data_IF_946283668117
#
_entry.id   IF_946283668117
#
_cell.length_a   1.000
_cell.length_b   1.000
_cell.length_c   1.000
_cell.angle_alpha   90.00
_cell.angle_beta   90.00
_cell.angle_gamma   90.00
#
_symmetry.space_group_name_H-M   'P 1'
#
loop_
_entity.id
_entity.type
_entity.pdbx_description
1 polymer ?
#
# COMPACT_ATOMS: atom_id res chain seq x y z
N UNK A 1 7.58 -0.73 9.65
CA UNK A 1 6.83 0.45 8.85
C UNK A 1 6.70 1.50 9.59
N UNK A 2 5.46 0.89 10.25
CA UNK A 2 4.14 2.05 11.13
C UNK A 2 4.88 2.77 12.20
N UNK A 3 5.70 2.09 13.03
CA UNK A 3 6.54 2.97 14.11
C UNK A 3 7.27 4.05 13.54
N UNK A 4 7.83 3.86 12.61
CA UNK A 4 8.76 4.99 11.74
C UNK A 4 8.01 6.06 10.65
N UNK A 5 7.00 5.75 10.40
CA UNK A 5 5.77 6.39 9.98
C UNK A 5 5.25 7.42 10.75
N UNK A 6 4.71 7.17 11.78
CA UNK A 6 4.29 7.57 13.27
C UNK A 6 5.56 8.80 13.68
N UNK A 7 6.91 8.39 14.09
CA UNK A 7 7.68 9.17 14.16
C UNK A 7 7.98 9.97 13.15
N UNK A 8 8.40 9.63 12.03
CA UNK A 8 8.64 10.61 10.67
C UNK A 8 7.47 11.69 10.50
N UNK A 9 6.36 11.50 11.02
CA UNK A 9 4.97 12.63 11.26
C UNK A 9 5.07 13.57 11.68
N UNK A 10 5.70 13.53 12.72
CA UNK A 10 5.53 15.01 14.10
C UNK A 10 7.19 15.00 13.74
N UNK A 11 8.00 14.00 13.09
CA UNK A 11 9.70 14.98 13.46
C UNK A 11 9.64 15.74 12.68
N UNK A 12 9.07 15.34 11.13
CA UNK A 12 9.78 16.71 10.20
C UNK A 12 9.25 18.17 10.39
N UNK A 13 8.23 18.41 11.65
CA UNK A 13 8.17 19.56 12.23
C UNK A 13 8.78 20.33 12.80
N UNK A 14 10.19 19.33 13.46
CA UNK A 14 10.78 20.27 13.79
C UNK A 14 12.56 20.36 13.51
N UNK A 15 13.42 21.23 14.01
CA UNK A 15 14.94 21.72 13.28
C UNK A 15 15.80 20.27 13.37
N UNK A 16 15.68 19.07 13.97
CA UNK A 16 16.98 17.65 14.48
C UNK A 16 16.44 17.17 12.96
N UNK A 17 15.20 17.53 12.51
CA UNK A 17 14.76 16.21 11.85
C UNK A 17 15.04 16.89 10.25
N UNK A 18 16.34 15.85 9.29
CA UNK A 18 16.88 16.41 8.11
C UNK A 18 16.13 16.95 7.41
N UNK A 19 15.73 17.91 6.96
CA UNK A 19 14.74 18.45 5.99
C UNK A 19 14.87 17.76 4.48
N UNK A 20 16.01 16.90 3.98
CA UNK A 20 16.45 16.33 3.10
C UNK A 20 15.53 14.95 2.79
N UNK A 21 15.33 14.42 3.98
CA UNK A 21 14.53 13.21 4.43
C UNK A 21 12.51 14.05 4.75
N UNK A 22 12.45 15.20 4.17
CA UNK A 22 11.01 16.03 3.74
C UNK A 22 10.69 15.39 2.92
N UNK A 23 8.94 15.75 2.77
CA UNK A 23 8.54 15.47 1.31
C UNK A 23 9.11 16.17 0.48
N UNK A 24 9.33 15.72 -0.59
CA UNK A 24 9.47 16.16 -2.13
C UNK A 24 8.48 16.92 -2.75
N UNK A 25 8.97 17.85 -3.46
CA UNK A 25 7.18 18.82 -4.02
C UNK A 25 6.90 18.26 -5.01
N UNK A 26 7.90 18.79 -6.15
CA UNK A 26 7.35 17.79 -7.56
C UNK A 26 7.81 16.87 -7.89
N UNK A 27 9.56 16.58 -7.81
CA UNK A 27 10.41 15.55 -8.08
C UNK A 27 11.39 15.15 -7.04
N UNK A 28 11.42 13.85 -6.82
CA UNK A 28 12.52 13.11 -6.11
C UNK A 28 12.26 12.24 -4.94
N UNK A 29 12.88 11.66 -4.06
CA UNK A 29 12.76 10.63 -3.40
C UNK A 29 13.22 10.87 -1.75
N UNK A 30 12.09 10.69 -1.06
CA UNK A 30 12.56 11.27 0.29
C UNK A 30 12.05 10.14 1.21
N UNK A 31 12.17 10.15 2.35
CA UNK A 31 11.63 9.07 3.62
C UNK A 31 10.03 9.28 4.19
N UNK A 32 10.18 10.68 4.14
CA UNK A 32 8.44 11.06 4.00
C UNK A 32 7.80 10.13 2.17
N UNK A 33 8.39 10.32 1.30
CA UNK A 33 7.52 10.05 0.00
C UNK A 33 6.82 8.43 0.58
N UNK A 34 7.79 7.76 0.88
CA UNK A 34 8.00 6.14 1.15
C UNK A 34 6.75 6.07 1.61
N UNK A 35 6.03 6.65 2.91
CA UNK A 35 5.39 6.19 4.21
C UNK A 35 4.01 6.37 3.22
N UNK A 36 3.55 7.06 2.95
CA UNK A 36 1.95 6.62 2.43
C UNK A 36 1.61 5.32 1.05
N UNK A 37 2.85 5.16 0.10
CA UNK A 37 2.78 4.45 -0.76
C UNK A 37 2.89 2.79 0.16
N UNK A 38 4.11 3.24 1.08
CA UNK A 38 4.09 2.21 1.91
C UNK A 38 2.65 1.02 2.69
N UNK A 39 2.22 2.40 3.67
CA UNK A 39 1.36 1.74 3.90
C UNK A 39 -0.20 1.57 2.88
N UNK A 40 -0.51 2.02 2.08
CA UNK A 40 -1.16 1.07 0.80
C UNK A 40 -0.66 0.09 0.30
N UNK A 41 0.50 -0.24 -0.19
CA UNK A 41 1.21 -1.54 -0.44
C UNK A 41 0.76 -2.46 1.12
N UNK A 42 0.78 -2.11 2.13
CA UNK A 42 0.77 -3.09 3.12
C UNK A 42 -0.76 -3.45 3.36
N UNK A 43 -1.78 -2.68 3.18
CA UNK A 43 -2.83 -3.05 3.23
C UNK A 43 -3.56 -3.55 2.18
N UNK A 44 -3.10 -3.69 0.80
CA UNK A 44 -2.72 -4.73 -0.48
C UNK A 44 -2.74 -5.92 0.48
N UNK A 45 -1.61 -5.86 0.86
CA UNK A 45 -1.16 -7.25 1.16
C UNK A 45 -1.98 -8.09 2.24
N UNK A 46 -2.71 -7.25 3.53
CA UNK A 46 -3.40 -7.71 4.42
C UNK A 46 -4.54 -8.15 3.91
N UNK A 47 -5.08 -7.58 2.80
CA UNK A 47 -6.56 -7.38 1.86
C UNK A 47 -6.12 -9.21 1.12
N UNK A 48 -5.43 -9.87 0.88
CA UNK A 48 -5.44 -10.51 0.35
C UNK A 48 -5.85 -12.21 1.59
N UNK A 49 -5.75 -11.69 2.90
CA UNK A 49 -5.88 -12.80 4.12
C UNK A 49 -7.63 -12.98 3.56
N UNK A 50 -8.86 -12.73 3.62
CA UNK A 50 -10.20 -13.25 3.49
C UNK A 50 -10.09 -14.57 2.06
N UNK A 51 -9.65 -13.88 1.13
CA UNK A 51 -9.76 -14.83 -0.15
C UNK A 51 -8.80 -16.13 -0.08
N UNK A 52 -7.38 -16.16 0.95
CA UNK A 52 -7.17 -17.40 1.45
C UNK A 52 -7.87 -18.42 2.53
N UNK A 53 -8.49 -17.94 3.33
CA UNK A 53 -9.18 -18.66 4.46
C UNK A 53 -10.41 -19.15 3.50
N UNK A 54 -11.21 -18.43 2.81
CA UNK A 54 -12.16 -19.04 2.36
C UNK A 54 -12.09 -18.81 0.67
N UNK A 55 -11.79 -20.25 0.07
CA UNK A 55 -11.65 -19.39 -1.82
C UNK A 55 -12.70 -19.56 -1.94
N UNK A 56 -14.22 -19.71 -1.50
CA UNK A 56 -15.67 -19.94 -1.90
C UNK A 56 -16.18 -18.02 -1.50
N UNK A 57 -15.14 -17.45 -0.96
CA UNK A 57 -15.44 -15.90 -1.36
C UNK A 57 -14.64 -15.30 -2.67
N UNK A 58 -13.94 -16.32 -3.34
CA UNK A 58 -13.92 -16.01 -4.71
C UNK A 58 -15.04 -15.94 -5.89
N UNK A 59 -16.09 -16.46 -5.51
CA UNK A 59 -17.44 -16.67 -6.15
C UNK A 59 -18.59 -15.93 -5.36
N UNK A 60 -18.32 -14.95 -4.89
CA UNK A 60 -19.51 -14.81 -4.29
C UNK A 60 -19.95 -13.55 -5.50
N UNK A 61 -21.43 -13.67 -5.36
CA UNK A 61 -22.02 -12.32 -6.47
C UNK A 61 -21.80 -10.87 -6.23
N UNK A 62 -21.26 -10.43 -7.52
CA UNK A 62 -20.91 -9.05 -7.83
C UNK A 62 -21.44 -8.19 -6.42
N UNK A 63 -22.91 -7.93 -6.50
CA UNK A 63 -23.68 -7.06 -5.67
C UNK A 63 -23.13 -7.29 -3.94
N UNK A 64 -23.03 -8.47 -3.98
CA UNK A 64 -23.00 -8.86 -1.79
C UNK A 64 -21.19 -8.46 -1.86
N UNK A 65 -19.89 -8.37 -2.90
CA UNK A 65 -18.71 -8.31 -2.46
C UNK A 65 -18.71 -6.51 -2.59
N UNK A 66 -19.61 -5.62 -3.76
CA UNK A 66 -19.73 -4.69 -3.70
C UNK A 66 -20.26 -4.04 -2.15
N UNK A 67 -21.21 -4.13 -1.89
CA UNK A 67 -21.88 -4.01 -0.97
C UNK A 67 -20.88 -4.64 0.65
N UNK A 68 -19.80 -5.25 0.77
CA UNK A 68 -19.13 -5.87 1.35
C UNK A 68 -17.89 -4.52 1.44
N UNK A 69 -17.27 -4.27 0.15
CA UNK A 69 -16.11 -3.47 -0.33
C UNK A 69 -16.92 -2.06 0.45
N UNK A 70 -18.10 -1.57 -0.14
CA UNK A 70 -18.88 -0.04 0.57
C UNK A 70 -18.60 -0.12 1.96
N UNK A 71 -19.26 -0.76 2.65
CA UNK A 71 -19.16 -1.37 4.30
C UNK A 71 -17.64 -1.20 5.02
N UNK A 72 -16.94 -1.70 4.54
CA UNK A 72 -15.28 -0.96 4.77
C UNK A 72 -14.72 -0.11 4.29
N UNK A 73 -15.34 0.40 3.55
CA UNK A 73 -14.53 1.95 2.99
C UNK A 73 -15.71 3.22 3.72
N UNK A 74 -17.07 2.85 4.04
CA UNK A 74 -17.53 4.01 5.14
C UNK A 74 -16.74 4.37 6.01
N UNK A 75 -16.73 3.88 7.62
CA UNK A 75 -15.73 4.57 8.04
C UNK A 75 -14.71 5.06 8.08
N UNK A 76 -13.73 4.92 6.78
CA UNK A 76 -12.62 6.14 6.34
C UNK A 76 -12.97 6.58 5.63
N UNK A 77 -14.26 7.00 4.84
CA UNK A 77 -14.85 7.66 3.99
C UNK A 77 -15.47 8.95 4.85
N UNK A 78 -15.85 8.30 6.14
CA UNK A 78 -16.33 9.95 7.04
C UNK A 78 -15.27 10.42 8.08
N UNK A 79 -13.89 9.51 8.13
CA UNK A 79 -12.95 10.42 8.58
C UNK A 79 -12.37 10.70 7.57
N UNK A 80 -12.48 10.91 6.13
CA UNK A 80 -12.07 11.80 5.43
C UNK A 80 -12.88 13.17 5.35
N UNK A 81 -14.25 12.92 6.05
CA UNK A 81 -15.28 14.17 5.30
C UNK A 81 -14.69 14.86 7.09
N UNK A 82 -14.20 14.33 7.76
CA UNK A 82 -14.01 14.87 9.54
C UNK A 82 -12.86 15.72 9.19
N UNK A 83 -12.40 15.13 8.91
CA UNK A 83 -10.76 15.66 8.45
C UNK A 83 -10.86 17.07 7.23
N UNK A 84 -11.76 16.79 6.82
CA UNK A 84 -12.02 17.85 5.57
C UNK A 84 -12.49 18.61 6.35
N UNK A 85 -13.56 18.66 7.21
CA UNK A 85 -14.28 19.93 7.92
C UNK A 85 -13.39 20.22 9.18
N UNK A 86 -12.91 19.93 9.64
CA UNK A 86 -11.82 20.11 11.19
C UNK A 86 -10.87 21.31 10.41
N UNK A 87 -10.09 20.50 9.38
CA UNK A 87 -9.26 21.61 9.06
C UNK A 87 -9.76 23.06 8.33
N UNK A 88 -11.14 22.56 7.48
CA UNK A 88 -11.39 23.69 6.64
C UNK A 88 -11.56 24.71 7.68
N UNK A 89 -12.42 24.28 9.55
CA UNK A 89 -12.94 24.94 10.19
C UNK A 89 -12.23 25.57 11.02
N UNK A 90 -10.87 25.31 10.82
CA UNK A 90 -9.39 25.99 11.83
C UNK A 90 -8.63 26.31 11.07
N UNK A 91 -8.71 26.70 9.80
CA UNK A 91 -7.90 27.27 8.71
C UNK A 91 -6.70 26.83 8.99
N UNK A 92 -6.05 25.23 8.60
CA UNK A 92 -5.02 25.28 8.83
C UNK A 92 -4.56 25.26 7.08
N UNK A 93 -3.29 25.18 7.49
CA UNK A 93 -2.38 25.89 6.11
C UNK A 93 -2.44 24.43 4.98
N UNK A 94 -2.93 23.91 4.23
CA UNK A 94 -3.42 22.97 3.01
C UNK A 94 -2.38 23.26 1.73
N UNK A 95 -1.27 22.41 1.96
CA UNK A 95 -0.83 22.14 0.76
C UNK A 95 -1.87 21.59 -0.42
N UNK A 96 -2.56 21.95 -0.92
CA UNK A 96 -3.61 21.65 -1.86
C UNK A 96 -2.66 21.13 -3.20
N UNK A 97 -1.60 21.05 -3.37
CA UNK A 97 -0.37 20.47 -4.27
C UNK A 97 -0.78 18.78 -4.20
N UNK A 98 -0.83 18.14 -2.83
CA UNK A 98 -0.89 17.14 -2.39
C UNK A 98 -2.17 16.26 -2.90
N UNK A 99 -3.29 16.68 -2.69
CA UNK A 99 -4.33 16.12 -3.07
C UNK A 99 -5.58 16.64 -3.64
N UNK A 100 -5.61 17.92 -3.44
CA UNK A 100 -6.88 19.25 -4.02
C UNK A 100 -6.97 19.77 -2.87
N UNK A 101 -8.24 20.53 -3.12
CA UNK A 101 -8.89 21.45 -2.22
C UNK A 101 -9.61 20.37 -0.99
N UNK A 102 -10.03 20.38 -1.61
CA UNK A 102 -11.48 19.10 -1.19
C UNK A 102 -11.02 17.63 -0.57
N UNK A 103 -10.28 17.04 -1.85
CA UNK A 103 -9.84 15.50 -1.36
C UNK A 103 -8.74 15.39 -1.00
N UNK A 104 -8.75 14.52 0.10
CA UNK A 104 -7.50 13.94 1.15
C UNK A 104 -7.12 12.34 0.89
N UNK A 105 -6.20 11.95 1.98
CA UNK A 105 -5.98 10.73 1.43
C UNK A 105 -6.52 9.54 2.16
N UNK A 106 -7.65 9.71 3.00
CA UNK A 106 -8.67 9.07 3.58
C UNK A 106 -9.45 8.88 2.30
N UNK A 107 -9.57 9.72 1.44
CA UNK A 107 -11.19 9.58 0.26
C UNK A 107 -10.35 8.26 -0.75
N UNK A 108 -8.57 8.90 -0.62
CA UNK A 108 -8.05 7.57 -2.00
C UNK A 108 -7.97 6.15 -1.37
N UNK A 109 -7.86 6.10 0.34
CA UNK A 109 -7.77 4.85 0.92
C UNK A 109 -9.20 3.80 1.14
N UNK A 110 -10.58 5.19 1.36
CA UNK A 110 -11.59 4.83 1.21
C UNK A 110 -12.06 4.10 -0.38
N UNK A 111 -11.94 4.62 -1.58
CA UNK A 111 -11.73 4.17 -2.65
C UNK A 111 -11.30 2.88 -3.36
N UNK A 112 -10.01 2.47 -2.37
CA UNK A 112 -9.50 1.53 -2.90
C UNK A 112 -10.20 0.12 -2.83
N UNK A 113 -10.63 -0.06 -1.84
CA UNK A 113 -11.56 -1.64 -1.88
C UNK A 113 -12.67 -1.86 -3.19
N UNK A 114 -13.11 -0.70 -2.84
CA UNK A 114 -14.37 -0.72 -3.94
C UNK A 114 -13.85 -0.50 -5.37
N UNK A 115 -12.90 0.24 -6.01
CA UNK A 115 -12.34 -0.01 -7.14
C UNK A 115 -11.61 -1.92 -7.51
N UNK A 116 -10.59 -2.05 -6.26
CA UNK A 116 -10.16 -3.32 -6.56
C UNK A 116 -11.62 -4.13 -6.70
N UNK A 117 -12.56 -3.94 -6.38
CA UNK A 117 -13.51 -5.16 -6.63
C UNK A 117 -14.60 -4.79 -8.23
N UNK A 118 -14.52 -3.61 -8.42
CA UNK A 118 -14.59 -3.35 -9.83
C UNK A 118 -13.95 -3.73 -11.04
N UNK A 119 -12.62 -3.45 -10.65
CA UNK A 119 -11.57 -3.94 -11.66
C UNK A 119 -12.06 -5.95 -11.68
N UNK A 120 -12.01 -6.47 -10.34
CA UNK A 120 -12.15 -7.67 -10.61
C UNK A 120 -13.46 -8.16 -11.11
N UNK A 121 -14.43 -7.70 -11.30
CA UNK A 121 -15.89 -7.80 -12.03
C UNK A 121 -15.41 -7.59 -13.62
N UNK A 122 -15.07 -6.74 -13.85
CA UNK A 122 -14.02 -6.43 -15.14
C UNK A 122 -13.26 -7.57 -16.17
N UNK A 123 -12.69 -8.44 -15.40
CA UNK A 123 -12.10 -10.00 -15.58
C UNK A 123 -13.79 -11.35 -15.87
N UNK A 124 -14.47 -11.08 -15.40
CA UNK A 124 -15.28 -12.13 -15.87
C UNK A 124 -15.74 -11.76 -17.38
N UNK A 125 -15.81 -9.97 -17.73
CA UNK A 125 -15.88 -10.41 -19.24
C UNK A 125 -14.99 -10.25 -20.15
N UNK A 126 -13.30 -9.85 -19.53
CA UNK A 126 -12.61 -9.57 -20.43
C UNK A 126 -11.81 -11.13 -20.73
N UNK A 127 -11.89 -11.54 -22.34
CA UNK A 127 -11.68 -13.06 -22.04
C UNK A 127 -10.19 -12.87 -23.22
N UNK A 128 -9.09 -12.51 -22.20
CA UNK A 128 -8.11 -12.12 -22.79
C UNK A 128 -7.30 -13.78 -23.04
N UNK A 129 -7.96 -14.32 -24.05
CA UNK A 129 -7.92 -15.47 -24.73
C UNK A 129 -6.48 -14.86 -25.64
N UNK A 130 -6.46 -14.13 -26.49
CA UNK A 130 -5.35 -13.20 -27.01
C UNK A 130 -3.95 -12.89 -26.21
N UNK A 131 -3.95 -12.22 -25.30
CA UNK A 131 -2.79 -11.94 -24.51
C UNK A 131 -1.95 -13.17 -24.22
N UNK A 132 -2.98 -14.12 -23.86
CA UNK A 132 -2.10 -15.95 -23.28
C UNK A 132 -1.97 -16.41 -24.71
N UNK A 133 -2.16 -15.91 -26.04
CA UNK A 133 -1.65 -16.64 -27.01
C UNK A 133 -0.28 -16.51 -27.50
N UNK A 134 0.02 -15.11 -27.74
CA UNK A 134 1.54 -14.90 -27.55
C UNK A 134 2.44 -15.17 -26.52
N UNK A 135 1.81 -15.34 -25.04
CA UNK A 135 2.99 -16.30 -24.15
C UNK A 135 2.35 -17.76 -24.43
N UNK A 136 1.82 -18.11 -25.00
CA UNK A 136 1.59 -19.46 -25.49
C UNK A 136 2.41 -20.18 -26.44
N UNK A 137 2.65 -19.44 -27.30
CA UNK A 137 3.34 -20.08 -28.51
C UNK A 137 4.84 -20.02 -27.63
N UNK A 138 5.45 -19.27 -26.25
CA UNK A 138 6.86 -19.61 -25.71
C UNK A 138 6.69 -20.96 -24.59
N UNK A 139 4.85 -21.68 -24.86
CA UNK A 139 4.63 -22.92 -24.06
C UNK A 139 4.36 -24.24 -24.73
N UNK A 140 4.74 -24.02 -26.04
CA UNK A 140 4.86 -25.68 -26.56
C UNK A 140 6.00 -26.10 -26.16
N UNK A 141 6.68 -25.92 -25.33
CA UNK A 141 7.82 -27.06 -25.19
C UNK A 141 7.59 -27.80 -23.38
N UNK A 142 6.31 -27.37 -22.50
CA UNK A 142 5.72 -27.41 -21.67
C UNK A 142 4.11 -28.50 -21.50
N UNK A 143 4.35 -29.83 -22.66
CA UNK A 143 3.12 -30.74 -23.13
C UNK A 143 3.50 -31.77 -22.04
N UNK A 144 3.24 -31.68 -20.41
CA UNK A 144 3.05 -32.84 -19.57
C UNK A 144 2.47 -32.57 -18.49
N UNK A 145 1.14 -31.63 -18.39
CA UNK A 145 0.25 -31.48 -17.56
C UNK A 145 -0.81 -30.26 -17.69
N UNK A 146 -1.85 -31.58 -18.12
CA UNK A 146 -3.28 -30.90 -18.80
C UNK A 146 -4.08 -30.63 -17.59
N UNK A 147 -3.49 -30.57 -16.51
CA UNK A 147 -4.99 -30.35 -15.57
C UNK A 147 -4.67 -28.78 -14.32
N UNK A 148 -2.87 -28.31 -14.75
CA UNK A 148 -2.40 -26.96 -14.41
C UNK A 148 -3.39 -26.14 -15.13
N UNK A 149 -4.11 -26.51 -16.20
CA UNK A 149 -4.33 -25.06 -17.36
C UNK A 149 -5.61 -24.09 -16.97
N UNK A 150 -6.38 -24.20 -15.55
CA UNK A 150 -7.29 -23.86 -15.42
C UNK A 150 -6.70 -22.85 -14.06
N UNK A 151 -5.69 -22.79 -13.00
CA UNK A 151 -5.73 -21.88 -12.10
C UNK A 151 -4.12 -20.99 -12.45
N UNK A 152 -3.30 -21.47 -13.50
CA UNK A 152 -2.33 -20.69 -14.25
C UNK A 152 -2.64 -19.47 -15.18
N UNK A 153 -4.23 -20.15 -16.02
CA UNK A 153 -4.23 -19.14 -16.64
C UNK A 153 -5.24 -17.86 -15.84
N UNK A 154 -5.84 -17.86 -14.68
CA UNK A 154 -6.30 -16.88 -13.42
C UNK A 154 -5.05 -16.39 -12.85
N UNK A 155 -4.11 -16.98 -12.88
CA UNK A 155 -3.08 -16.30 -11.66
C UNK A 155 -2.16 -15.15 -12.83
N UNK A 156 -1.61 -15.56 -14.07
CA UNK A 156 -0.83 -14.74 -14.84
C UNK A 156 -1.94 -13.48 -15.39
N UNK A 157 -3.60 -13.48 -15.64
CA UNK A 157 -4.34 -12.97 -15.99
C UNK A 157 -4.96 -11.50 -14.78
N UNK A 158 -4.36 -12.27 -13.60
CA UNK A 158 -4.83 -11.00 -12.46
C UNK A 158 -3.75 -10.08 -12.75
N UNK A 159 -2.42 -10.70 -12.69
CA UNK A 159 -0.92 -9.79 -13.13
C UNK A 159 -1.31 -8.84 -14.39
N UNK A 160 -2.16 -8.76 -15.28
CA UNK A 160 -2.36 -8.37 -16.47
C UNK A 160 -3.23 -7.18 -15.55
N UNK A 161 -4.56 -7.88 -15.44
CA UNK A 161 -5.43 -6.41 -14.98
C UNK A 161 -4.85 -5.32 -14.22
N UNK A 162 -3.89 -6.16 -13.32
CA UNK A 162 -2.82 -5.18 -12.37
C UNK A 162 -2.02 -3.95 -13.18
N UNK A 163 -1.73 -4.95 -14.19
CA UNK A 163 -0.80 -3.61 -15.05
C UNK A 163 -1.37 -2.82 -16.06
N UNK A 164 -2.38 -3.16 -16.71
CA UNK A 164 -3.53 -2.40 -17.54
C UNK A 164 -3.84 -1.10 -16.86
N UNK A 165 -4.78 -1.21 -15.85
CA UNK A 165 -4.79 0.41 -15.69
C UNK A 165 -3.21 1.34 -15.39
N UNK A 166 -2.36 0.84 -15.00
CA UNK A 166 -1.13 1.52 -14.55
C UNK A 166 -0.63 1.55 -15.86
N UNK A 167 -0.42 0.72 -16.89
CA UNK A 167 0.38 1.29 -17.87
C UNK A 167 -0.55 2.09 -18.65
N UNK A 168 -1.74 2.05 -18.83
CA UNK A 168 -2.85 3.13 -19.20
C UNK A 168 -2.56 4.18 -18.66
N UNK A 169 -2.79 4.54 -17.26
CA UNK A 169 -2.56 5.89 -16.69
C UNK A 169 -1.18 6.22 -17.18
N UNK A 170 0.08 5.57 -17.04
CA UNK A 170 1.37 6.36 -17.54
C UNK A 170 1.49 6.87 -19.00
N UNK A 171 0.73 6.17 -19.69
CA UNK A 171 0.20 6.80 -21.64
C UNK A 171 -0.41 7.83 -20.94
N UNK A 172 -1.20 8.39 -20.02
CA UNK A 172 -2.08 9.20 -20.13
C UNK A 172 -1.46 10.28 -19.62
N UNK A 173 -0.27 10.16 -18.38
CA UNK A 173 0.22 10.90 -18.00
C UNK A 173 1.41 11.61 -19.29
N UNK A 174 2.03 10.54 -20.11
CA UNK A 174 2.79 11.51 -21.11
C UNK A 174 1.92 11.65 -22.25
N UNK A 175 0.95 11.99 -22.60
CA UNK A 175 -0.07 12.52 -23.50
C UNK A 175 -0.92 13.74 -22.74
N UNK A 176 -0.24 14.37 -21.84
CA UNK A 176 -0.41 15.65 -21.32
C UNK A 176 -1.27 15.94 -20.02
N UNK A 177 -1.85 14.49 -19.60
CA UNK A 177 -2.24 14.32 -17.78
C UNK A 177 -1.61 15.08 -17.24
N UNK A 178 -0.05 14.92 -17.04
CA UNK A 178 0.75 15.47 -16.00
C UNK A 178 1.05 16.81 -16.53
N UNK A 179 0.94 17.27 -16.88
CA UNK A 179 0.72 19.03 -17.06
C UNK A 179 -0.32 19.63 -16.80
N UNK A 180 -1.61 19.12 -16.87
CA UNK A 180 -2.93 19.03 -16.38
C UNK A 180 -2.88 19.50 -14.81
N UNK A 181 -2.33 18.23 -14.48
CA UNK A 181 -2.47 17.62 -12.68
C UNK A 181 -1.22 19.01 -11.91
N UNK A 182 -0.12 19.34 -12.78
CA UNK A 182 0.84 20.31 -12.44
C UNK A 182 0.67 21.79 -12.63
N UNK A 183 0.09 22.12 -13.75
CA UNK A 183 -0.19 23.49 -13.86
C UNK A 183 -1.88 23.87 -13.99
N UNK A 184 -2.63 22.99 -14.29
CA UNK A 184 -3.90 23.55 -14.83
C UNK A 184 -4.60 24.23 -13.41
N UNK A 185 -5.35 25.20 -14.16
CA UNK A 185 -6.20 26.00 -13.02
C UNK A 185 -7.20 25.44 -12.28
N UNK A 186 -7.87 25.59 -11.16
CA UNK A 186 -8.75 25.11 -10.26
C UNK A 186 -10.19 25.85 -10.96
N UNK A 187 -10.43 26.20 -11.66
CA UNK A 187 -11.85 25.94 -12.04
C UNK A 187 -13.14 25.31 -11.66
N UNK A 188 -12.74 24.38 -11.41
CA UNK A 188 -14.22 23.48 -11.18
C UNK A 188 -13.94 22.12 -10.32
N UNK A 189 -14.89 21.67 -9.72
CA UNK A 189 -14.43 20.27 -8.51
C UNK A 189 -13.38 19.77 -8.73
N UNK A 190 -13.46 19.18 -10.14
CA UNK A 190 -12.73 18.30 -10.72
C UNK A 190 -11.24 18.49 -11.23
N UNK A 191 -11.15 19.47 -11.39
CA UNK A 191 -9.86 20.51 -11.60
C UNK A 191 -9.16 20.63 -9.80
N UNK A 192 -10.04 21.09 -9.09
CA UNK A 192 -9.68 21.75 -7.54
C UNK A 192 -9.17 20.45 -6.97
N UNK A 193 -9.99 18.92 -7.21
CA UNK A 193 -8.68 17.77 -6.82
C UNK A 193 -8.54 16.95 -7.39
N UNK A 194 -7.66 17.39 -8.63
CA UNK A 194 -7.00 16.58 -9.49
C UNK A 194 -5.78 15.89 -9.10
N UNK A 195 -5.04 16.26 -8.44
CA UNK A 195 -3.82 15.95 -7.76
C UNK A 195 -4.40 14.52 -7.47
N UNK A 196 -5.55 14.52 -6.20
CA UNK A 196 -5.95 13.22 -5.61
C UNK A 196 -6.60 12.38 -6.35
N UNK A 197 -7.63 12.98 -7.26
CA UNK A 197 -8.01 11.83 -8.11
C UNK A 197 -7.26 11.13 -9.54
N UNK A 198 -6.50 11.94 -9.67
CA UNK A 198 -5.74 11.48 -11.17
C UNK A 198 -4.52 10.45 -10.30
N UNK A 199 -3.76 10.88 -9.43
CA UNK A 199 -2.64 10.04 -8.36
C UNK A 199 -3.59 8.44 -7.67
N UNK A 200 -5.05 8.31 -7.58
CA UNK A 200 -5.38 7.69 -6.99
C UNK A 200 -5.28 6.16 -8.10
N UNK A 201 -4.90 6.24 -9.81
CA UNK A 201 -4.31 4.91 -10.34
C UNK A 201 -3.40 4.44 -9.92
N UNK A 202 -2.26 5.56 -9.47
CA UNK A 202 -0.93 5.37 -9.34
C UNK A 202 -1.09 4.31 -7.48
N UNK A 203 -1.71 4.39 -6.97
CA UNK A 203 -2.13 3.75 -5.65
C UNK A 203 -3.07 2.60 -5.83
N UNK A 204 -3.80 2.85 -6.90
CA UNK A 204 -4.88 1.21 -7.02
C UNK A 204 -3.66 0.57 -7.63
N UNK A 205 -2.51 0.71 -8.39
CA UNK A 205 -1.48 -0.24 -8.73
C UNK A 205 -1.30 -1.00 -7.49
N UNK A 206 -0.26 0.52 -7.40
CA UNK A 206 0.31 -0.52 -5.54
C UNK A 206 -0.31 -1.32 -4.92
N UNK A 207 -1.24 -1.49 -4.64
CA UNK A 207 -2.31 -1.67 -3.45
C UNK A 207 -2.70 -3.29 -4.51
N UNK A 208 -2.94 -3.24 -5.34
CA UNK A 208 -3.06 -4.61 -6.24
C UNK A 208 -1.81 -5.20 -6.52
N UNK A 209 -0.88 -4.54 -6.44
CA UNK A 209 0.54 -5.37 -6.58
C UNK A 209 0.88 -6.04 -4.84
N UNK A 210 0.48 -5.31 -3.99
CA UNK A 210 0.47 -5.76 -2.91
C UNK A 210 -0.70 -6.53 -2.54
N UNK A 211 -1.48 -6.63 -3.18
CA UNK A 211 -2.84 -7.94 -2.93
C UNK A 211 -2.16 -9.22 -3.62
N UNK A 212 -1.32 -9.19 -4.35
CA UNK A 212 -0.43 -10.49 -5.05
C UNK A 212 0.12 -10.93 -4.38
N UNK A 213 1.46 -10.14 -4.13
CA UNK A 213 2.56 -10.37 -2.89
C UNK A 213 2.40 -10.90 -2.26
N UNK A 214 0.63 -10.75 -1.25
CA UNK A 214 0.07 -11.13 -0.05
C UNK A 214 -0.09 -12.20 -0.30
N UNK A 215 -0.55 -12.91 -1.39
CA UNK A 215 -0.80 -14.72 -1.46
C UNK A 215 0.21 -15.48 -1.75
N UNK A 216 1.39 -15.09 -1.57
CA UNK A 216 2.66 -15.81 -1.52
C UNK A 216 3.16 -15.71 0.27
N UNK A 217 3.21 -14.49 0.67
CA UNK A 217 3.51 -14.02 1.80
C UNK A 217 2.83 -14.69 2.99
N UNK A 218 1.68 -14.44 3.16
CA UNK A 218 0.37 -14.72 4.28
C UNK A 218 0.48 -16.34 4.40
N UNK A 219 0.38 -17.26 3.58
CA UNK A 219 0.45 -18.37 3.64
C UNK A 219 1.79 -19.37 3.79
N UNK A 220 2.74 -18.52 3.65
CA UNK A 220 4.24 -18.64 3.47
C UNK A 220 4.43 -19.81 2.84
N UNK A 221 3.80 -20.18 1.62
CA UNK A 221 4.13 -21.46 0.54
C UNK A 221 3.68 -21.18 -0.69
N UNK A 222 4.46 -20.23 -1.14
CA UNK A 222 4.00 -19.76 -2.69
C UNK A 222 2.98 -20.66 -3.54
N UNK A 223 2.88 -22.41 -3.42
CA UNK A 223 2.30 -22.98 -4.18
C UNK A 223 0.93 -22.82 -3.01
N UNK A 224 0.34 -22.14 -1.76
CA UNK A 224 -0.60 -22.87 -1.18
C UNK A 224 -1.86 -23.05 -2.30
N UNK A 225 -2.50 -22.12 -2.70
CA UNK A 225 -3.17 -22.48 -3.99
C UNK A 225 -3.40 -23.24 -4.33
N UNK A 226 -2.46 -23.77 -4.88
CA UNK A 226 -2.02 -24.79 -5.96
C UNK A 226 -2.44 -26.18 -5.00
N UNK A 227 -2.33 -26.62 -3.45
CA UNK A 227 -1.83 -27.55 -2.81
C UNK A 227 -3.15 -27.88 -2.15
N UNK A 228 -4.28 -26.57 -2.03
CA UNK A 228 -5.48 -26.28 -1.83
C UNK A 228 -6.36 -27.44 -1.70
N UNK A 229 -6.01 -28.56 -3.02
CA UNK A 229 -7.25 -29.43 -3.51
C UNK A 229 -6.53 -30.95 -3.36
N UNK A 230 -4.99 -30.83 -2.52
CA UNK A 230 -4.80 -32.27 -2.06
C UNK A 230 -4.60 -32.31 -0.48
N UNK A 231 -4.72 -33.88 -0.08
CA UNK A 231 -4.65 -34.08 1.34
C UNK A 231 -3.11 -34.04 2.19
N UNK A 232 -2.69 -33.48 1.44
CA UNK A 232 -1.12 -33.09 1.91
C UNK A 232 -0.10 -32.29 2.67
N UNK A 233 -0.26 -32.69 4.27
CA UNK A 233 0.50 -32.12 5.30
C UNK A 233 1.24 -30.88 4.29
N UNK A 234 0.29 -29.49 4.66
CA UNK A 234 0.74 -28.23 4.32
C UNK A 234 2.58 -27.64 4.67
N UNK A 235 3.00 -27.80 4.02
CA UNK A 235 4.51 -27.63 5.11
C UNK A 235 4.57 -26.09 4.24
N UNK A 236 5.15 -25.09 5.66
CA UNK A 236 5.71 -23.81 4.89
C UNK A 236 7.19 -24.47 4.26
N UNK A 237 7.26 -23.21 3.24
CA UNK A 237 8.49 -23.07 2.53
C UNK A 237 9.25 -22.18 2.55
N UNK A 238 9.71 -21.72 3.46
CA UNK A 238 10.40 -19.95 3.37
C UNK A 238 11.12 -20.02 2.58
N UNK A 239 12.20 -20.68 2.69
CA UNK A 239 13.49 -20.75 1.57
C UNK A 239 13.03 -20.33 0.04
N UNK A 240 11.99 -20.82 -0.56
CA UNK A 240 11.06 -20.65 -1.71
C UNK A 240 10.27 -19.51 -1.74
N UNK A 241 9.98 -19.31 -0.55
CA UNK A 241 9.32 -17.88 -0.52
C UNK A 241 10.61 -17.04 -0.83
N UNK A 242 11.75 -16.58 -0.22
CA UNK A 242 12.57 -15.81 -0.19
C UNK A 242 12.92 -15.78 -1.34
N UNK A 243 13.31 -16.85 -1.97
CA UNK A 243 14.02 -16.75 -3.14
C UNK A 243 12.89 -15.63 -4.60
N UNK A 244 11.33 -16.37 -4.71
CA UNK A 244 10.70 -15.39 -5.38
C UNK A 244 10.39 -14.33 -4.62
N UNK A 245 10.79 -13.58 -3.48
CA UNK A 245 10.36 -11.90 -3.19
C UNK A 245 11.79 -11.91 -3.39
N UNK A 246 13.02 -12.40 -3.52
CA UNK A 246 13.68 -11.75 -3.82
C UNK A 246 14.29 -11.67 -5.79
N UNK A 247 13.55 -12.60 -6.54
CA UNK A 247 13.64 -12.49 -7.46
C UNK A 247 12.35 -11.16 -7.80
N UNK A 248 11.67 -10.84 -7.12
CA UNK A 248 10.54 -9.39 -7.10
C UNK A 248 11.26 -8.53 -6.68
N UNK A 249 12.12 -8.63 -6.04
CA UNK A 249 13.32 -7.19 -5.88
C UNK A 249 13.89 -6.88 -6.75
N UNK A 250 14.66 -7.69 -7.48
CA UNK A 250 15.76 -7.77 -8.70
C UNK A 250 14.18 -6.80 -9.61
N UNK A 251 13.09 -7.58 -9.67
CA UNK A 251 12.64 -7.24 -11.60
C UNK A 251 12.33 -5.66 -11.08
N UNK A 252 11.83 -5.31 -9.51
CA UNK A 252 11.18 -4.44 -9.28
C UNK A 252 12.36 -2.89 -9.36
N UNK A 253 13.44 -3.41 -8.86
CA UNK A 253 14.24 -2.27 -9.06
C UNK A 253 15.13 -2.01 -10.34
N UNK A 254 15.33 -3.22 -10.85
CA UNK A 254 15.57 -2.65 -12.50
C UNK A 254 14.28 -2.13 -13.26
N UNK A 255 12.92 -2.69 -12.99
CA UNK A 255 11.93 -1.33 -13.76
C UNK A 255 11.85 -0.08 -13.32
N UNK A 256 12.74 0.43 -11.73
CA UNK A 256 13.01 1.58 -11.29
C UNK A 256 13.72 2.36 -11.69
N UNK A 257 15.17 1.62 -11.94
CA UNK A 257 16.20 1.78 -13.07
C UNK A 257 15.91 2.22 -14.18
N UNK A 258 15.06 1.82 -14.85
CA UNK A 258 14.66 1.57 -16.37
C UNK A 258 14.20 2.86 -16.47
N UNK A 259 13.42 3.32 -15.33
CA UNK A 259 12.15 4.37 -15.42
C UNK A 259 13.30 5.65 -15.39
N UNK A 260 14.18 5.53 -14.56
CA UNK A 260 15.42 6.74 -14.41
C UNK A 260 16.37 6.76 -15.76
N UNK A 261 16.34 5.93 -16.26
CA UNK A 261 17.34 5.89 -17.86
C UNK A 261 16.67 6.08 -18.98
N UNK A 262 14.93 6.36 -18.76
CA UNK A 262 14.14 6.97 -19.62
C UNK A 262 13.86 7.89 -19.67
N UNK A 263 14.10 8.70 -18.83
CA UNK A 263 14.22 9.95 -18.23
C UNK A 263 12.62 10.49 -17.74
N UNK A 264 12.08 9.19 -16.86
CA UNK A 264 10.83 9.61 -16.26
C UNK A 264 11.13 9.89 -14.54
N UNK A 265 11.01 11.19 -14.50
CA UNK A 265 11.50 11.55 -12.79
C UNK A 265 10.34 11.18 -12.40
N UNK A 266 10.86 10.72 -10.53
CA UNK A 266 10.18 10.38 -10.29
C UNK A 266 9.27 11.53 -8.83
N UNK A 267 7.75 11.25 -9.05
CA UNK A 267 7.00 12.31 -8.38
C UNK A 267 6.09 11.43 -7.70
N UNK A 268 5.80 11.51 -6.53
CA UNK A 268 4.96 11.01 -5.21
C UNK A 268 3.36 12.10 -5.48
N UNK A 269 3.08 13.61 -5.50
CA UNK A 269 1.61 13.97 -6.40
C UNK A 269 1.43 13.68 -7.29
N UNK A 270 1.90 13.03 -8.16
CA UNK A 270 1.81 12.42 -9.46
C UNK A 270 1.37 10.89 -9.07
N UNK A 271 2.03 10.25 -7.99
CA UNK A 271 2.14 8.77 -8.33
C UNK A 271 2.43 8.23 -9.60
N UNK A 272 3.50 8.22 -10.29
CA UNK A 272 3.25 7.66 -11.74
C UNK A 272 4.48 6.10 -11.81
N UNK A 273 4.60 5.89 -12.63
CA UNK A 273 5.64 5.39 -13.31
C UNK A 273 6.55 4.17 -12.18
N UNK A 274 7.89 5.32 -12.15
CA UNK A 274 8.91 5.74 -11.44
C UNK A 274 8.46 5.28 -9.77
N UNK A 275 8.06 6.35 -9.35
CA UNK A 275 7.34 6.33 -7.88
C UNK A 275 6.60 4.98 -7.44
N UNK A 276 5.85 4.10 -8.27
CA UNK A 276 5.36 3.05 -8.03
C UNK A 276 6.46 2.22 -7.69
N UNK A 277 7.57 2.03 -8.94
CA UNK A 277 8.29 0.95 -8.60
C UNK A 277 9.24 1.54 -7.52
N UNK A 278 9.52 2.50 -7.27
CA UNK A 278 10.58 2.27 -6.42
C UNK A 278 9.91 2.24 -4.65
N UNK A 279 8.03 2.39 -4.30
CA UNK A 279 7.95 1.86 -3.44
C UNK A 279 8.02 0.54 -3.15
N UNK A 280 7.41 0.07 -4.24
CA UNK A 280 7.10 -1.17 -4.68
C UNK A 280 8.25 -2.27 -4.36
N UNK A 281 10.09 -1.88 -4.99
CA UNK A 281 10.92 -2.13 -4.41
C UNK A 281 11.31 -2.06 -3.20
N UNK A 282 10.82 -0.75 -2.80
CA UNK A 282 11.97 -0.71 -1.51
C UNK A 282 10.61 -1.85 -0.24
N UNK A 283 9.89 -1.81 -0.56
CA UNK A 283 9.07 -2.79 0.62
C UNK A 283 9.25 -3.95 0.23
N UNK A 284 9.29 -4.46 -1.25
CA UNK A 284 9.89 -5.55 -1.00
C UNK A 284 11.16 -6.35 -0.62
N UNK A 285 11.72 -5.25 -0.66
CA UNK A 285 13.36 -5.25 -0.02
C UNK A 285 12.95 -5.80 1.56
N UNK A 286 12.13 -4.88 2.06
CA UNK A 286 11.97 -4.85 3.50
C UNK A 286 11.06 -6.61 4.25
N UNK A 287 10.35 -6.80 3.01
CA UNK A 287 9.94 -8.60 3.10
C UNK A 287 11.02 -9.36 2.83
N UNK A 288 11.81 -9.27 1.97
CA UNK A 288 12.88 -10.34 1.88
C UNK A 288 13.85 -9.85 3.22
N UNK A 289 14.19 -8.88 3.65
CA UNK A 289 14.98 -8.64 5.10
C UNK A 289 14.54 -9.22 6.28
N UNK A 290 13.42 -9.14 6.14
CA UNK A 290 12.23 -9.60 7.44
C UNK A 290 12.24 -11.41 6.91
N UNK A 291 12.30 -11.84 5.69
CA UNK A 291 12.24 -12.95 5.55
C UNK A 291 13.59 -13.96 5.98
N UNK A 292 14.79 -13.15 5.42
CA UNK A 292 16.08 -13.31 5.80
C UNK A 292 16.21 -13.97 7.02
N UNK A 293 15.70 -12.56 8.29
CA UNK A 293 15.81 -12.43 9.54
C UNK A 293 15.02 -14.13 10.47
N UNK A 294 13.74 -13.96 9.23
CA UNK A 294 13.11 -14.98 9.90
C UNK A 294 14.05 -16.51 9.85
N UNK A 295 14.61 -17.16 8.48
CA UNK A 295 14.90 -18.17 7.80
C UNK A 295 16.44 -17.98 9.21
N UNK A 296 16.96 -17.21 9.55
CA UNK A 296 18.50 -17.08 9.97
C UNK A 296 18.16 -16.98 11.30
N UNK A 297 17.15 -16.98 12.26
CA UNK A 297 17.25 -16.06 13.62
C UNK A 297 16.12 -16.90 14.30
N UNK A 298 14.83 -17.52 13.60
CA UNK A 298 13.71 -17.56 13.85
C UNK A 298 13.22 -19.07 13.44
N UNK A 299 13.10 -20.15 13.90
CA UNK A 299 12.47 -21.16 13.24
C UNK A 299 11.70 -21.32 13.51
N UNK A 300 10.98 -20.22 13.73
CA UNK A 300 9.06 -19.70 13.42
C UNK A 300 7.93 -20.95 12.61
N UNK A 301 9.39 -21.81 11.69
CA UNK A 301 7.90 -22.97 11.65
C UNK A 301 7.55 -24.10 12.29
N UNK A 302 8.26 -23.92 13.06
CA UNK A 302 8.53 -25.22 14.29
C UNK A 302 7.76 -24.87 15.46
N UNK A 303 7.73 -23.50 16.07
CA UNK A 303 7.18 -23.11 17.19
C UNK A 303 6.20 -21.92 16.90
N UNK A 304 5.27 -22.52 18.56
CA UNK A 304 4.36 -21.19 18.16
C UNK A 304 4.51 -19.93 17.91
N UNK A 305 3.99 -18.44 17.85
CA UNK A 305 3.96 -17.12 17.63
C UNK A 305 4.96 -16.60 18.78
N UNK A 306 6.05 -16.37 18.92
CA UNK A 306 6.47 -15.35 19.67
C UNK A 306 6.96 -13.76 18.96
N UNK A 307 5.79 -13.14 18.37
CA UNK A 307 5.99 -12.00 17.97
C UNK A 307 6.04 -10.99 19.19
N UNK A 308 7.29 -9.94 19.41
CA UNK A 308 7.15 -8.94 20.71
C UNK A 308 6.17 -8.44 20.02
N UNK A 309 5.46 -8.90 21.77
CA UNK A 309 4.26 -7.84 22.32
C UNK A 309 3.71 -6.25 21.57
N UNK A 310 4.79 -5.93 21.75
CA UNK A 310 4.64 -4.32 21.34
C UNK A 310 4.54 -4.44 19.69
N UNK A 311 4.88 -5.10 19.07
CA UNK A 311 4.77 -5.22 17.52
C UNK A 311 3.55 -5.78 17.28
N UNK A 312 3.22 -6.41 17.99
CA UNK A 312 1.96 -6.91 17.80
C UNK A 312 1.07 -6.07 18.22
N UNK A 313 1.34 -5.40 18.74
CA UNK A 313 0.16 -4.41 19.62
C UNK A 313 -0.12 -3.48 18.17
N UNK A 314 1.18 -2.63 17.90
CA UNK A 314 1.23 -1.67 16.73
C UNK A 314 0.32 -2.39 15.67
N UNK A 315 0.42 -3.40 14.84
CA UNK A 315 0.33 -4.12 13.66
C UNK A 315 -1.37 -4.69 14.03
N UNK A 316 -1.37 -4.70 15.30
CA UNK A 316 -3.12 -5.19 15.10
C UNK A 316 -4.00 -4.38 14.80
N UNK A 317 -3.66 -2.92 15.37
CA UNK A 317 -4.97 -1.93 14.80
C UNK A 317 -3.87 -0.80 14.05
N UNK A 318 -2.94 -1.07 13.06
CA UNK A 318 -2.04 0.13 12.48
C UNK A 318 -2.87 1.36 11.87
N UNK A 319 -3.98 0.93 10.96
CA UNK A 319 -5.10 1.85 10.76
C UNK A 319 -5.07 3.23 12.04
N UNK A 320 -5.65 2.93 13.34
CA UNK A 320 -5.86 3.28 14.46
C UNK A 320 -4.79 4.06 14.59
N UNK A 321 -3.62 3.20 14.89
CA UNK A 321 -2.41 3.99 15.41
C UNK A 321 -2.06 5.08 14.50
N UNK A 322 -1.86 4.75 13.01
CA UNK A 322 -1.59 5.94 12.24
C UNK A 322 -2.60 7.05 12.02
N UNK A 323 -4.00 7.49 12.32
CA UNK A 323 -4.87 8.16 12.83
C UNK A 323 -4.58 8.67 13.64
N UNK A 324 -4.19 7.60 14.86
CA UNK A 324 -3.98 8.78 16.34
C UNK A 324 -2.45 9.55 16.35
N UNK A 325 -1.85 9.07 15.34
CA UNK A 325 -0.59 9.65 15.10
C UNK A 325 -0.54 11.03 14.45
N UNK A 326 -1.49 10.73 13.30
CA UNK A 326 -1.70 12.25 12.48
C UNK A 326 -2.62 13.51 12.99
N UNK A 327 -3.28 12.87 14.55
CA UNK A 327 -4.49 13.55 15.28
C UNK A 327 -2.93 14.36 16.61
N UNK A 328 -2.69 13.38 16.97
CA UNK A 328 -1.41 14.03 17.85
C UNK A 328 -0.46 14.84 17.74
N UNK A 329 -0.22 14.55 16.04
CA UNK A 329 0.80 15.53 15.56
C UNK A 329 0.32 17.18 15.34
N UNK A 330 -1.21 16.67 15.20
CA UNK A 330 -1.58 18.13 14.56
C UNK A 330 -2.20 19.15 16.22
N UNK A 331 -2.50 18.14 17.04
CA UNK A 331 -2.16 18.82 18.95
C UNK A 331 -0.66 19.34 18.89
N UNK A 332 0.08 18.92 18.84
CA UNK A 332 1.32 19.57 19.08
C UNK A 332 1.84 20.65 18.47
N UNK A 333 1.44 20.50 16.83
CA UNK A 333 1.75 21.66 16.47
C UNK A 333 0.91 22.85 16.48
N UNK A 334 -0.53 22.28 17.34
CA UNK A 334 -1.26 24.26 17.78
C UNK A 334 -1.16 23.86 18.86
N UNK A 335 -0.24 23.42 19.78
CA UNK A 335 0.16 23.90 21.10
C UNK A 335 1.71 24.39 21.42
N UNK A 336 2.58 23.97 20.58
CA UNK A 336 3.65 24.23 20.64
C UNK A 336 4.51 25.00 18.86
N UNK A 337 5.02 25.60 18.60
CA UNK A 337 5.78 26.18 17.54
C UNK A 337 6.94 25.23 17.20
N UNK A 338 6.65 24.05 17.03
CA UNK A 338 8.26 22.76 16.51
C UNK A 338 8.88 23.89 16.36
N UNK A 339 9.09 24.91 15.38
CA UNK A 339 10.52 25.31 14.65
C UNK A 339 11.27 25.91 15.10
N UNK A 340 11.11 26.51 16.33
CA UNK A 340 11.90 26.95 17.31
C UNK A 340 12.33 26.45 18.76
N UNK A 341 11.87 24.96 18.57
CA UNK A 341 12.31 24.34 20.23
C UNK A 341 13.47 23.85 19.65
N UNK A 342 14.11 23.88 21.02
CA UNK A 342 15.72 23.19 21.22
C UNK A 342 15.76 21.72 20.74
N UNK A 343 17.12 21.44 19.95
CA UNK A 343 17.07 19.80 19.86
C UNK A 343 17.01 19.12 20.65
N UNK A 344 17.32 19.53 22.07
CA UNK A 344 17.30 18.39 23.20
C UNK A 344 15.74 18.08 23.30
N UNK A 345 14.63 19.48 23.67
CA UNK A 345 13.26 19.19 23.83
C UNK A 345 12.65 19.20 22.86
N UNK A 346 13.24 19.11 21.31
CA UNK A 346 12.71 18.25 20.59
C UNK A 346 12.25 16.58 20.08
N UNK A 347 13.42 16.53 20.96
CA UNK A 347 14.07 14.66 21.14
C UNK A 347 12.98 14.18 22.32
N UNK A 348 12.86 14.76 23.47
CA UNK A 348 12.15 14.83 24.57
C UNK A 348 10.37 14.46 23.81
N UNK A 349 9.80 15.73 23.51
CA UNK A 349 8.49 15.43 22.45
C UNK A 349 8.48 14.13 22.19
N UNK A 350 9.69 13.87 20.86
CA UNK A 350 9.17 12.79 20.02
C UNK A 350 9.09 11.71 21.08
N UNK A 351 10.37 11.59 21.68
CA UNK A 351 10.02 10.19 22.71
C UNK A 351 8.57 10.05 23.73
N UNK A 352 7.75 11.18 24.20
CA UNK A 352 6.77 11.30 24.62
C UNK A 352 5.50 11.07 24.14
N UNK A 353 5.74 11.44 22.62
CA UNK A 353 4.49 11.25 21.40
C UNK A 353 4.63 9.79 21.20
N UNK A 354 5.89 9.12 21.08
CA UNK A 354 5.73 7.67 20.60
C UNK A 354 5.65 6.38 21.72
N UNK A 355 5.96 7.29 23.02
CA UNK A 355 5.65 6.68 24.25
C UNK A 355 4.03 6.62 24.29
N UNK A 356 3.20 7.47 24.13
CA UNK A 356 1.77 7.38 24.08
C UNK A 356 0.94 7.22 23.36
N UNK A 357 1.96 6.98 21.59
CA UNK A 357 1.13 6.13 20.73
C UNK A 357 1.23 4.87 21.00
N UNK A 358 2.36 4.49 21.37
CA UNK A 358 2.81 3.04 21.65
C UNK A 358 1.87 2.74 22.60
N UNK A 359 1.41 2.82 23.97
CA UNK A 359 0.69 2.93 25.07
C UNK A 359 -0.38 2.53 24.89
N UNK A 360 -1.01 3.37 23.48
CA UNK A 360 -2.77 3.46 23.48
C UNK A 360 -2.49 2.21 22.35
N UNK A 361 -1.73 2.09 21.79
CA UNK A 361 -1.84 0.75 20.87
C UNK A 361 -1.65 -0.43 21.77
N UNK A 362 -1.23 -0.71 22.82
CA UNK A 362 -1.00 -1.67 23.37
C UNK A 362 -2.29 -1.59 24.29
N UNK A 363 -2.75 -0.67 24.66
CA UNK A 363 -4.24 -0.73 26.06
C UNK A 363 -5.20 -1.58 24.30
N UNK A 364 -4.90 -1.00 23.46
CA UNK A 364 -6.22 -1.20 21.86
C UNK A 364 -6.10 -2.83 22.17
N UNK A 365 -4.86 -3.25 22.29
CA UNK A 365 -4.34 -4.69 22.13
C UNK A 365 -4.90 -5.80 23.40
N UNK A 366 -4.99 -5.16 24.46
CA UNK A 366 -5.28 -6.00 25.76
C UNK A 366 -6.98 -5.91 25.92
N UNK A 367 -7.50 -4.74 25.53
CA UNK A 367 -8.96 -4.69 25.67
C UNK A 367 -9.43 -5.47 24.27
N UNK A 368 -9.07 -6.20 23.72
CA UNK A 368 -9.28 -6.46 22.15
C UNK A 368 -10.17 -6.16 21.48
N UNK A 369 -9.44 -4.49 21.67
CA UNK A 369 -10.21 -3.61 20.69
C UNK A 369 -9.73 -3.33 19.21
N UNK A 370 -10.68 -4.18 18.10
CA UNK A 370 -10.28 -3.80 16.54
C UNK A 370 -10.76 -2.57 16.15
N UNK A 371 -10.12 -1.90 15.31
CA UNK A 371 -10.43 -1.14 15.09
C UNK A 371 -11.54 -1.24 13.46
N UNK A 372 -12.96 -1.79 13.78
CA UNK A 372 -13.42 -2.51 12.49
C UNK A 372 -13.60 -1.75 11.20
N UNK A 373 -12.68 -1.92 10.46
CA UNK A 373 -12.66 -2.36 9.28
C UNK A 373 -12.99 -3.42 8.08
#
# INVERSE_FOLDING_TARGET
MMILTCLSILAVDFSVFPRRLAKTETYGTSLMDLGVGSFVFSSGIVAARPFLKKPENRFKPFKGQLLRAVRQALPILILGFIRLMMVKGVDYQEHASEYGIHWNFFFTLGFLPIFVTLCRTLHKYVRFSIVGLSIATCKVYFNKIRRCKMLLNFRYLQCLIFIFPFIVYQITLYLGLEDYILYAHRTDLISSNKEGICSFWGYLSMFLIGLDIGHYILPVDPYYAIRQNRRAKKKPKPQKLAMILFSLVILFWLGFIFCIVIGIPISRRIANLSYVFWVIASNTTFLVLFQIVEITFFEYWKNERNLPFIIEAVNSNGLAVFLLANLLTGLVNLSIRTLFVNDSLAECILAGYMFVIVAIAIWFNINNWKFIL
#
